data_IF_706203678872
#
_entry.id   IF_706203678872
#
_cell.length_a   1.000
_cell.length_b   1.000
_cell.length_c   1.000
_cell.angle_alpha   90.00
_cell.angle_beta   90.00
_cell.angle_gamma   90.00
#
_symmetry.space_group_name_H-M   'P 1'
#
loop_
_entity.id
_entity.type
_entity.pdbx_description
1 polymer ?
#
# COMPACT_ATOMS: atom_id res chain seq x y z
N UNK A 1 16.30 -52.39 -1.16
CA UNK A 1 17.12 -51.05 -1.44
C UNK A 1 16.29 -50.30 -2.17
N UNK A 2 16.57 -50.41 -3.22
CA UNK A 2 16.33 -49.57 -4.77
C UNK A 2 14.56 -49.09 -4.77
N UNK A 3 13.79 -50.06 -4.46
CA UNK A 3 12.03 -49.65 -4.44
C UNK A 3 12.19 -48.95 -2.91
N UNK A 4 12.88 -48.51 -2.10
CA UNK A 4 12.73 -47.67 -0.89
C UNK A 4 13.06 -46.45 -1.37
N UNK A 5 14.46 -46.18 -2.12
CA UNK A 5 14.66 -44.79 -2.99
C UNK A 5 13.22 -44.41 -4.16
N UNK A 6 12.54 -45.66 -4.56
CA UNK A 6 11.71 -44.72 -5.60
C UNK A 6 10.19 -44.46 -4.60
N UNK A 7 10.00 -45.14 -3.84
CA UNK A 7 9.06 -44.79 -2.84
C UNK A 7 9.19 -43.51 -2.46
N UNK A 8 10.66 -43.17 -1.98
CA UNK A 8 10.79 -41.57 -1.53
C UNK A 8 11.19 -40.50 -2.30
N UNK A 9 11.35 -41.03 -3.82
CA UNK A 9 11.34 -40.04 -4.85
C UNK A 9 10.22 -39.54 -5.39
N UNK A 10 9.19 -40.42 -5.18
CA UNK A 10 7.86 -40.21 -5.33
C UNK A 10 7.16 -39.16 -4.05
N UNK A 11 7.08 -39.57 -3.11
CA UNK A 11 7.34 -38.91 -2.10
C UNK A 11 7.55 -37.42 -1.64
N UNK A 12 8.69 -37.27 -2.61
CA UNK A 12 9.66 -35.99 -2.60
C UNK A 12 8.90 -35.13 -3.78
N UNK A 13 8.52 -36.02 -4.82
CA UNK A 13 7.48 -35.32 -5.63
C UNK A 13 6.26 -34.62 -5.37
N UNK A 14 5.66 -35.38 -4.65
CA UNK A 14 4.20 -35.38 -4.40
C UNK A 14 4.68 -33.95 -3.18
N UNK A 15 5.37 -34.14 -2.61
CA UNK A 15 5.85 -32.88 -1.59
C UNK A 15 5.84 -31.87 -2.50
N UNK A 16 6.93 -31.87 -3.34
CA UNK A 16 7.39 -30.56 -3.96
C UNK A 16 5.94 -30.07 -4.86
N UNK A 17 5.25 -30.63 -5.57
CA UNK A 17 3.99 -30.28 -5.70
C UNK A 17 3.30 -29.45 -4.91
N UNK A 18 2.72 -30.48 -3.76
CA UNK A 18 2.17 -29.30 -2.95
C UNK A 18 2.48 -27.97 -2.52
N UNK A 19 4.01 -27.98 -2.13
CA UNK A 19 4.29 -26.67 -1.90
C UNK A 19 4.37 -25.57 -2.94
N UNK A 20 4.14 -26.31 -4.19
CA UNK A 20 4.41 -25.35 -5.10
C UNK A 20 3.00 -24.64 -5.44
N UNK A 21 1.83 -25.44 -5.09
CA UNK A 21 0.53 -24.97 -6.06
C UNK A 21 0.22 -24.32 -3.95
N UNK A 22 0.60 -25.03 -3.09
CA UNK A 22 0.21 -23.72 -2.12
C UNK A 22 1.09 -22.29 -2.29
N UNK A 23 2.24 -22.60 -2.80
CA UNK A 23 2.61 -21.29 -2.83
C UNK A 23 2.15 -20.21 -3.89
N UNK A 24 1.61 -20.76 -4.88
CA UNK A 24 0.83 -20.12 -5.92
C UNK A 24 -0.58 -19.39 -5.20
N UNK A 25 -1.43 -20.39 -4.46
CA UNK A 25 -2.47 -20.14 -3.89
C UNK A 25 -2.17 -18.96 -3.04
N UNK A 26 -0.98 -18.49 -1.91
CA UNK A 26 -0.66 -17.64 -1.01
C UNK A 26 -0.60 -16.37 -1.88
N UNK A 27 0.57 -16.63 -2.80
CA UNK A 27 0.46 -15.17 -4.00
C UNK A 27 -1.13 -15.05 -4.55
N UNK A 28 -1.77 -15.45 -4.82
CA UNK A 28 -3.10 -15.42 -5.28
C UNK A 28 -3.74 -14.61 -4.32
N UNK A 29 -3.70 -14.84 -3.15
CA UNK A 29 -4.43 -14.09 -2.17
C UNK A 29 -3.79 -13.18 -1.54
N UNK A 30 -2.46 -12.82 -1.46
CA UNK A 30 -1.74 -11.96 -1.14
C UNK A 30 -2.40 -11.16 -2.48
N UNK A 31 -2.21 -11.14 -3.70
CA UNK A 31 -2.26 -9.88 -4.73
C UNK A 31 -3.73 -9.53 -4.14
N UNK A 32 -4.52 -10.38 -4.20
CA UNK A 32 -5.88 -10.30 -4.38
C UNK A 32 -6.57 -9.09 -2.78
N UNK A 33 -6.31 -9.38 -1.85
CA UNK A 33 -5.91 -8.38 -0.59
C UNK A 33 -5.26 -7.50 -1.02
N UNK A 34 -4.01 -6.84 -1.72
CA UNK A 34 -3.36 -5.90 -2.07
C UNK A 34 -4.02 -5.48 -3.14
N UNK A 35 -4.74 -5.89 -4.04
CA UNK A 35 -5.76 -4.98 -4.86
C UNK A 35 -6.94 -4.37 -4.27
N UNK A 36 -7.60 -5.30 -3.22
CA UNK A 36 -8.79 -4.77 -2.77
C UNK A 36 -8.34 -3.35 -1.67
N UNK A 37 -7.09 -3.19 -1.06
CA UNK A 37 -6.80 -1.93 0.15
C UNK A 37 -6.92 -1.67 -1.11
N UNK A 38 -5.64 -1.32 -1.97
CA UNK A 38 -4.94 -0.22 -2.56
C UNK A 38 -6.38 0.13 -3.51
N UNK A 39 -7.61 -0.25 -3.79
CA UNK A 39 -8.69 0.15 -4.61
C UNK A 39 -9.22 0.83 -3.85
N UNK A 40 -9.68 0.17 -2.41
CA UNK A 40 -10.76 1.13 -1.37
C UNK A 40 -9.97 2.67 -1.24
N UNK A 41 -8.78 2.75 -1.25
CA UNK A 41 -7.91 3.77 -0.99
C UNK A 41 -8.04 4.69 -1.98
N UNK A 42 -7.87 4.26 -3.04
CA UNK A 42 -8.44 5.49 -4.27
C UNK A 42 -9.84 5.86 -4.31
N UNK A 43 -10.80 4.87 -4.14
CA UNK A 43 -12.13 5.05 -4.21
C UNK A 43 -12.51 5.70 -2.91
N UNK A 44 -11.91 5.93 -1.83
CA UNK A 44 -12.14 6.70 -0.94
C UNK A 44 -11.79 8.48 -0.70
N UNK A 45 -10.31 7.89 -1.73
CA UNK A 45 -9.40 9.85 -1.50
C UNK A 45 -10.37 10.47 -2.96
N UNK A 46 -10.32 9.70 -3.79
CA UNK A 46 -10.78 10.12 -4.89
C UNK A 46 -12.22 10.01 -5.33
N UNK A 47 -13.39 9.70 -4.64
CA UNK A 47 -14.73 9.08 -5.11
C UNK A 47 -14.95 9.07 -6.25
N UNK A 48 -13.85 8.02 -7.19
CA UNK A 48 -14.12 8.09 -8.68
C UNK A 48 -13.90 6.20 -8.42
N UNK A 49 -14.38 5.49 -9.81
CA UNK A 49 -14.70 3.94 -10.26
C UNK A 49 -13.36 4.12 -10.61
N UNK A 50 -12.69 4.28 -9.71
CA UNK A 50 -10.88 3.42 -10.05
C UNK A 50 -10.54 1.76 -9.27
N UNK A 51 -10.21 1.12 -10.10
CA UNK A 51 -9.52 -0.20 -9.44
C UNK A 51 -8.40 -0.69 -10.03
N UNK A 52 -7.56 -0.53 -8.47
CA UNK A 52 -5.86 -1.19 -9.05
C UNK A 52 -6.10 -2.57 -9.45
N UNK A 53 -5.04 -3.30 -10.17
CA UNK A 53 -4.66 -4.20 -10.44
C UNK A 53 -2.90 -4.68 -10.54
N UNK A 54 -3.04 -6.07 -10.09
CA UNK A 54 -1.40 -6.73 -10.21
C UNK A 54 -1.59 -7.41 -11.24
N UNK A 55 -1.24 -7.12 -11.99
CA UNK A 55 -0.17 -8.60 -12.88
C UNK A 55 0.77 -9.49 -12.93
N UNK A 56 0.70 -10.38 -12.25
CA UNK A 56 1.95 -11.55 -12.21
C UNK A 56 2.72 -12.11 -13.28
N UNK A 57 4.05 -12.24 -13.82
CA UNK A 57 4.48 -12.65 -14.57
C UNK A 57 5.62 -13.25 -14.44
N UNK A 58 5.77 -14.34 -14.97
CA UNK A 58 7.11 -15.34 -14.79
C UNK A 58 7.74 -14.72 -16.03
N UNK A 59 9.42 -14.57 -15.16
CA UNK A 59 10.27 -13.50 -16.50
C UNK A 59 11.74 -14.12 -15.93
N UNK A 60 11.83 -14.87 -16.46
CA UNK A 60 13.52 -15.12 -16.32
C UNK A 60 13.34 -16.77 -15.25
N UNK A 61 12.27 -16.98 -14.61
CA UNK A 61 12.04 -17.93 -13.64
C UNK A 61 12.04 -17.12 -12.59
N UNK A 62 11.72 -16.16 -12.65
CA UNK A 62 11.30 -14.95 -11.49
C UNK A 62 9.50 -14.10 -11.70
N UNK A 63 9.21 -14.11 -10.49
CA UNK A 63 8.08 -13.58 -10.55
C UNK A 63 7.86 -12.39 -10.61
N UNK A 64 7.49 -11.65 -11.65
CA UNK A 64 7.98 -10.16 -11.72
C UNK A 64 5.93 -9.43 -11.52
N UNK A 65 5.86 -8.16 -10.77
CA UNK A 65 4.37 -7.81 -10.57
C UNK A 65 4.14 -6.10 -11.47
N UNK A 66 3.79 -6.34 -12.65
CA UNK A 66 3.12 -5.59 -13.13
C UNK A 66 1.67 -4.36 -12.63
N UNK A 67 1.67 -3.22 -12.33
CA UNK A 67 0.68 -2.66 -12.07
C UNK A 67 -0.48 -2.13 -12.84
N UNK A 68 -1.62 -1.83 -12.48
CA UNK A 68 -2.14 -0.99 -13.77
C UNK A 68 -3.75 -0.47 -13.21
N UNK A 69 -3.96 0.73 -13.29
CA UNK A 69 -5.28 1.58 -12.67
C UNK A 69 -6.39 1.02 -14.02
N UNK A 70 -7.61 1.04 -13.80
CA UNK A 70 -8.91 0.14 -14.48
C UNK A 70 -9.16 1.85 -13.76
N UNK A 71 -10.23 3.13 -14.47
CA UNK A 71 -11.15 3.57 -15.07
C UNK A 71 -11.95 3.09 -15.49
N UNK A 72 -13.65 3.49 -14.88
CA UNK A 72 -14.86 3.48 -16.13
C UNK A 72 -15.15 4.60 -16.05
N UNK A 73 -15.31 4.83 -17.66
CA UNK A 73 -16.07 6.39 -17.88
C UNK A 73 -17.00 5.96 -18.91
N UNK A 74 -18.46 5.64 -18.30
CA UNK A 74 -19.31 5.45 -18.75
C UNK A 74 -19.19 4.02 -19.41
N UNK A 75 -19.26 3.63 -21.12
CA UNK A 75 -19.07 2.88 -21.62
C UNK A 75 -17.88 2.34 -21.62
N UNK A 76 -16.34 3.09 -21.22
CA UNK A 76 -15.10 2.98 -21.99
C UNK A 76 -14.65 2.23 -20.61
N UNK A 77 -13.97 1.53 -20.59
CA UNK A 77 -12.43 1.13 -19.82
C UNK A 77 -11.39 1.58 -20.13
N UNK A 78 -10.60 1.87 -19.45
CA UNK A 78 -9.15 2.58 -19.46
C UNK A 78 -8.46 1.74 -18.74
N UNK A 79 -7.39 1.47 -19.51
CA UNK A 79 -6.12 0.44 -18.44
C UNK A 79 -4.91 1.02 -18.45
N UNK A 80 -4.35 1.75 -17.56
CA UNK A 80 -2.58 1.97 -17.72
C UNK A 80 -1.85 1.97 -16.51
N UNK A 81 -1.08 1.94 -17.13
CA UNK A 81 0.28 1.99 -15.65
C UNK A 81 0.08 3.10 -14.71
N UNK A 82 -0.21 3.33 -13.38
CA UNK A 82 -0.02 4.13 -12.74
C UNK A 82 0.73 5.77 -13.35
N UNK A 83 1.93 5.24 -13.44
CA UNK A 83 3.02 6.40 -14.03
C UNK A 83 2.80 7.05 -15.67
N UNK A 84 2.00 6.28 -16.26
CA UNK A 84 2.10 6.75 -17.82
C UNK A 84 0.75 7.66 -17.87
N UNK A 85 -0.32 7.51 -17.33
CA UNK A 85 -1.70 8.36 -18.07
C UNK A 85 -2.25 8.99 -16.66
N UNK A 86 -2.02 8.61 -15.01
CA UNK A 86 -2.66 9.02 -14.26
C UNK A 86 -1.71 10.36 -13.43
N UNK A 87 -2.18 11.93 -13.07
CA UNK A 87 -1.76 12.35 -12.20
C UNK A 87 -0.63 11.68 -11.32
N UNK A 88 0.20 12.84 -10.26
CA UNK A 88 0.85 12.44 -9.43
C UNK A 88 0.28 12.02 -8.30
N UNK A 89 -0.60 12.86 -7.91
CA UNK A 89 -1.65 12.12 -6.65
C UNK A 89 -2.02 10.77 -6.94
N UNK A 90 -2.56 10.41 -7.78
CA UNK A 90 -3.17 8.98 -7.98
C UNK A 90 -1.77 8.13 -7.80
N UNK A 91 -0.73 8.29 -7.93
CA UNK A 91 0.62 7.79 -8.06
C UNK A 91 0.84 7.55 -6.06
N UNK A 92 0.68 8.59 -5.69
CA UNK A 92 1.18 8.86 -4.87
C UNK A 92 -0.02 8.29 -3.67
N UNK A 93 -1.20 8.17 -3.86
CA UNK A 93 -1.73 7.27 -2.93
C UNK A 93 -1.74 5.96 -3.16
N UNK A 94 -1.54 5.23 -4.42
CA UNK A 94 -1.52 3.76 -4.77
C UNK A 94 -0.06 3.38 -3.65
N UNK A 95 1.26 4.44 -4.09
CA UNK A 95 2.44 4.25 -3.02
C UNK A 95 2.00 4.14 -1.80
N UNK A 96 1.56 4.76 -0.94
CA UNK A 96 1.17 4.90 0.46
C UNK A 96 0.05 3.60 0.43
N UNK A 97 -0.91 3.35 -0.24
CA UNK A 97 -1.73 2.11 0.03
C UNK A 97 -1.09 0.97 0.04
N UNK A 98 0.07 0.78 -1.03
CA UNK A 98 0.48 -0.39 -0.90
C UNK A 98 1.99 -1.18 0.42
N UNK A 99 2.10 0.30 0.68
CA UNK A 99 3.30 0.51 1.71
C UNK A 99 2.29 0.01 2.94
N UNK A 100 1.07 0.10 3.23
CA UNK A 100 0.37 0.04 4.18
C UNK A 100 -0.05 -1.52 4.06
N UNK A 101 -0.56 -2.23 2.82
CA UNK A 101 -0.86 -3.24 2.48
C UNK A 101 0.43 -4.21 2.78
N UNK A 102 1.43 -4.25 2.34
CA UNK A 102 2.90 -4.77 2.39
C UNK A 102 2.81 -4.74 3.96
N UNK A 103 2.79 -3.94 4.78
CA UNK A 103 3.16 -4.17 6.29
C UNK A 103 2.02 -4.64 7.13
N UNK A 104 0.93 -4.86 6.32
CA UNK A 104 -0.30 -5.84 6.74
C UNK A 104 0.34 -7.38 6.47
N UNK A 105 0.62 -7.70 5.39
CA UNK A 105 0.57 -8.93 4.70
C UNK A 105 1.92 -9.72 5.35
N UNK A 106 2.89 -8.89 6.04
CA UNK A 106 4.32 -9.15 6.06
C UNK A 106 4.33 -10.50 7.11
N UNK A 107 4.56 -11.51 7.12
CA UNK A 107 5.46 -12.32 8.32
C UNK A 107 6.58 -12.80 8.68
N UNK A 108 6.89 -12.92 10.13
CA UNK A 108 6.28 -12.33 11.14
C UNK A 108 5.82 -10.72 11.17
N UNK A 109 4.47 -10.45 11.54
CA UNK A 109 4.41 -8.89 11.95
C UNK A 109 5.11 -8.00 12.10
N UNK A 110 5.15 -6.82 11.57
CA UNK A 110 6.37 -5.70 11.54
C UNK A 110 5.40 -5.03 12.81
N UNK A 111 6.00 -4.97 13.98
CA UNK A 111 5.84 -4.28 14.89
C UNK A 111 6.39 -2.88 14.76
N UNK A 112 5.47 -1.60 14.79
CA UNK A 112 6.09 -0.43 15.13
C UNK A 112 5.37 0.74 14.24
N UNK A 113 5.59 2.06 14.69
CA UNK A 113 4.63 3.33 13.66
C UNK A 113 5.29 2.78 12.56
N UNK A 114 4.42 3.55 11.15
CA UNK A 114 4.70 3.84 9.93
C UNK A 114 5.13 5.23 10.12
N UNK A 115 5.98 5.16 9.43
CA UNK A 115 6.34 6.60 9.39
C UNK A 115 6.84 7.37 8.15
N UNK A 116 6.25 8.19 7.71
CA UNK A 116 5.81 9.10 6.62
C UNK A 116 6.34 10.78 6.50
N UNK A 117 7.19 10.90 5.47
CA UNK A 117 8.26 12.06 4.97
C UNK A 117 6.67 12.50 3.75
N UNK A 118 6.62 13.81 3.63
CA UNK A 118 5.81 14.44 2.68
C UNK A 118 4.80 13.52 2.50
N UNK A 119 4.09 12.65 3.06
CA UNK A 119 3.04 11.87 1.94
C UNK A 119 1.66 12.91 1.24
N UNK A 120 1.51 12.67 0.21
CA UNK A 120 0.17 12.91 -0.63
C UNK A 120 1.22 14.52 -1.03
N UNK A 121 2.10 14.55 -1.28
CA UNK A 121 3.16 15.74 -2.17
C UNK A 121 2.34 16.00 -3.37
N UNK A 122 2.17 15.29 -3.82
CA UNK A 122 1.43 15.43 -5.38
C UNK A 122 -0.22 14.96 -5.73
N UNK A 123 -0.94 14.87 -4.85
CA UNK A 123 -2.04 15.22 -4.43
C UNK A 123 -2.98 16.61 -4.36
N UNK A 124 -3.87 17.09 -4.81
CA UNK A 124 -4.46 18.40 -5.21
C UNK A 124 -5.43 18.79 -3.90
N UNK A 125 -5.43 19.35 -3.23
CA UNK A 125 -5.70 20.22 -2.16
C UNK A 125 -7.18 19.83 -2.04
N UNK A 126 -7.72 19.63 -2.64
CA UNK A 126 -9.40 19.11 -2.68
C UNK A 126 -9.08 17.48 -2.63
N UNK A 127 -8.44 16.91 -2.91
CA UNK A 127 -8.25 15.32 -1.98
C UNK A 127 -7.53 15.00 -0.80
N UNK A 128 -6.49 16.22 -0.25
CA UNK A 128 -6.06 16.06 0.83
C UNK A 128 -6.41 15.65 1.72
N UNK A 129 -8.08 16.05 2.62
CA UNK A 129 -8.67 15.91 2.89
C UNK A 129 -8.94 14.05 3.24
N UNK A 130 -9.51 13.60 1.80
CA UNK A 130 -9.47 12.17 1.84
C UNK A 130 -8.18 11.26 2.25
N UNK A 131 -7.03 12.03 1.84
CA UNK A 131 -6.17 11.19 2.25
C UNK A 131 -5.79 10.86 3.56
N UNK A 132 -6.01 12.39 4.44
CA UNK A 132 -6.30 12.59 5.64
C UNK A 132 -6.78 11.34 6.38
N UNK A 133 -8.22 11.32 6.18
CA UNK A 133 -9.08 10.22 6.76
C UNK A 133 -8.84 9.13 6.35
N UNK A 134 -8.47 8.61 4.86
CA UNK A 134 -7.75 7.41 4.80
C UNK A 134 -6.70 6.87 6.00
N UNK A 135 -6.11 7.78 5.98
CA UNK A 135 -4.63 7.72 7.58
C UNK A 135 -5.20 7.35 8.41
N UNK A 136 -6.45 7.97 9.19
CA UNK A 136 -6.48 8.27 10.46
C UNK A 136 -7.38 6.36 10.32
N UNK A 137 -8.43 6.28 9.84
CA UNK A 137 -9.16 4.87 9.26
C UNK A 137 -8.21 3.62 9.39
N UNK A 138 -7.04 3.86 8.44
CA UNK A 138 -6.04 2.77 8.70
C UNK A 138 -5.64 2.44 10.12
N UNK A 139 -5.02 3.75 10.74
CA UNK A 139 -4.56 4.01 12.33
C UNK A 139 -5.67 3.29 12.85
N UNK A 140 -6.68 3.59 12.94
CA UNK A 140 -7.74 2.80 13.78
C UNK A 140 -7.75 1.36 13.27
N UNK A 141 -8.06 1.06 12.39
CA UNK A 141 -8.77 -0.11 12.10
C UNK A 141 -7.34 -1.43 12.02
N UNK A 142 -6.09 -1.08 12.41
CA UNK A 142 -4.64 -1.70 12.15
C UNK A 142 -4.14 -1.63 14.03
N UNK A 143 -4.49 -0.72 14.44
CA UNK A 143 -4.22 -0.41 15.98
C UNK A 143 -2.87 -0.05 15.80
N UNK A 144 -2.53 1.00 14.48
CA UNK A 144 -1.00 1.13 14.18
C UNK A 144 -0.80 2.21 14.64
N UNK A 145 0.07 3.24 15.14
CA UNK A 145 1.12 4.74 15.30
C UNK A 145 1.14 4.87 14.35
N UNK A 146 0.73 6.10 13.31
CA UNK A 146 1.51 6.84 12.14
C UNK A 146 2.23 7.91 12.98
N UNK A 147 3.72 7.88 12.35
CA UNK A 147 4.74 9.78 12.64
C UNK A 147 4.64 9.94 11.20
N UNK A 148 4.37 11.45 11.22
CA UNK A 148 4.06 12.33 10.30
C UNK A 148 4.89 13.24 10.17
N UNK A 149 5.67 13.40 8.92
CA UNK A 149 6.32 15.14 8.63
C UNK A 149 5.86 15.26 7.25
N UNK A 150 5.05 16.43 7.89
CA UNK A 150 4.60 17.38 6.48
C UNK A 150 4.43 19.35 6.87
N UNK A 151 4.16 19.45 5.72
CA UNK A 151 3.93 20.99 5.72
C UNK A 151 2.40 21.53 5.32
N UNK A 152 1.64 20.18 5.24
CA UNK A 152 -0.23 20.02 5.02
C UNK A 152 -0.96 20.58 6.07
N UNK A 153 -1.50 21.62 6.13
CA UNK A 153 -2.52 21.94 7.81
C UNK A 153 -3.88 20.99 7.59
N UNK A 154 -4.02 20.16 6.63
CA UNK A 154 -5.16 19.16 6.56
C UNK A 154 -5.01 18.17 6.91
N UNK A 155 -3.37 17.49 7.29
CA UNK A 155 -3.12 16.34 7.41
C UNK A 155 -2.78 17.02 8.44
N UNK A 156 -2.51 17.65 9.21
CA UNK A 156 -2.04 17.73 10.43
C UNK A 156 -3.52 18.22 11.28
N UNK A 157 -4.47 18.57 10.87
CA UNK A 157 -6.15 18.39 11.44
C UNK A 157 -6.40 17.01 12.42
N UNK A 158 -6.00 16.61 11.58
CA UNK A 158 -6.34 14.94 11.65
C UNK A 158 -5.69 14.25 13.02
N UNK A 159 -4.74 14.83 13.01
CA UNK A 159 -3.71 14.09 13.97
C UNK A 159 -3.81 14.05 15.36
N UNK A 160 -3.66 12.92 16.37
CA UNK A 160 -3.94 13.32 17.84
C UNK A 160 -2.99 14.36 18.42
N UNK A 161 -1.85 14.42 18.07
CA UNK A 161 -0.80 14.93 18.64
C UNK A 161 -0.07 15.49 17.27
N UNK A 162 0.17 17.32 17.54
CA UNK A 162 0.99 17.80 16.20
C UNK A 162 1.91 18.70 17.19
N UNK A 163 3.09 18.47 16.22
CA UNK A 163 4.53 19.34 17.36
C UNK A 163 5.10 20.75 15.18
N UNK A 164 5.21 21.64 16.32
CA UNK A 164 5.61 22.50 15.43
C UNK A 164 7.49 23.10 15.55
N UNK A 165 8.20 22.49 14.44
CA UNK A 165 9.47 22.57 14.19
C UNK A 165 9.44 23.93 13.38
N UNK A 166 10.43 24.50 14.37
CA UNK A 166 10.76 26.03 13.62
C UNK A 166 12.31 26.16 13.90
N UNK A 167 13.34 26.65 12.83
CA UNK A 167 14.45 27.20 12.95
C UNK A 167 14.09 28.70 13.24
N UNK A 168 14.64 28.68 14.87
CA UNK A 168 15.30 29.89 15.24
C UNK A 168 16.43 30.12 15.47
N UNK A 169 17.19 31.34 15.29
CA UNK A 169 18.83 31.62 15.80
C UNK A 169 19.57 30.13 15.20
N UNK A 170 19.35 29.48 14.11
CA UNK A 170 20.32 28.64 14.06
C UNK A 170 19.82 27.39 14.53
N UNK A 171 19.30 27.32 15.60
CA UNK A 171 18.48 26.00 16.35
C UNK A 171 16.92 25.80 16.23
N UNK A 172 16.50 24.55 16.07
CA UNK A 172 15.40 23.97 15.91
C UNK A 172 14.85 24.11 17.29
N UNK A 173 13.82 24.36 16.69
CA UNK A 173 12.55 24.66 18.53
C UNK A 173 11.60 23.72 18.09
N UNK A 174 10.90 23.02 18.87
CA UNK A 174 9.84 22.74 19.36
C UNK A 174 8.77 22.47 19.50
N UNK A 175 7.91 22.95 19.52
CA UNK A 175 6.67 23.28 20.00
C UNK A 175 5.24 22.64 19.88
N UNK A 176 4.23 22.35 21.17
CA UNK A 176 3.15 21.18 20.89
C UNK A 176 2.14 22.48 20.15
N UNK A 177 1.81 21.82 18.70
CA UNK A 177 0.58 22.74 18.26
C UNK A 177 -0.51 22.58 18.54
N UNK A 178 -1.43 23.05 18.82
CA UNK A 178 -3.04 23.00 19.52
C UNK A 178 -3.51 23.87 18.69
N UNK A 179 -4.29 23.33 17.71
CA UNK A 179 -5.22 23.78 16.29
C UNK A 179 -6.25 24.45 17.34
N UNK A 180 -6.67 25.87 17.34
CA UNK A 180 -7.05 26.49 17.97
C UNK A 180 -8.90 26.39 17.76
#
# INVERSE_FOLDING_TARGET
>A
ELRKLEEKSDLLEQVRILLQNTSEYAREQARQQIEILVTHALEYVFGLDIQFKIELKEVRGRTEADFFVKSTYGDYIVETRPQDARGGGIVDVISLALRIAMLQAFQPKIMGPLILDEPAKHVSEEYIGGVAQFLKYYCDMFSRQDIMITHNHQLSEVADKVFLIELKQGKSIVTPYTSA
#
